data_IF_741278515173
#
_entry.id   IF_741278515173
#
_cell.length_a   1.000
_cell.length_b   1.000
_cell.length_c   1.000
_cell.angle_alpha   90.00
_cell.angle_beta   90.00
_cell.angle_gamma   90.00
#
_symmetry.space_group_name_H-M   'P 1'
#
loop_
_entity.id
_entity.type
_entity.pdbx_description
1 polymer ?
#
# COMPACT_ATOMS: atom_id res chain seq x y z
N UNK A 1 -14.38 21.76 -2.79
CA UNK A 1 -14.13 20.98 -2.20
C UNK A 1 -13.09 20.70 -1.46
N UNK A 2 -13.57 20.40 -0.91
CA UNK A 2 -12.58 19.53 -0.05
C UNK A 2 -11.95 17.97 -0.56
N UNK A 3 -12.03 17.80 -1.87
CA UNK A 3 -11.46 16.57 -2.07
C UNK A 3 -10.20 16.53 -1.98
N UNK A 4 -9.52 17.29 -2.13
CA UNK A 4 -7.84 17.74 -1.93
C UNK A 4 -7.30 16.95 -1.19
N UNK A 5 -8.09 17.42 0.12
CA UNK A 5 -7.00 17.01 0.83
C UNK A 5 -7.37 15.71 1.63
N UNK A 6 -8.71 15.11 1.17
CA UNK A 6 -8.72 13.84 1.57
C UNK A 6 -7.87 12.53 0.30
N UNK A 7 -7.24 13.13 -0.47
CA UNK A 7 -6.59 11.94 -1.86
C UNK A 7 -5.52 10.72 -0.75
N UNK A 8 -5.25 11.00 0.02
CA UNK A 8 -4.94 9.70 1.00
C UNK A 8 -5.79 8.93 1.35
N UNK A 9 -6.94 9.32 1.92
CA UNK A 9 -8.15 8.96 2.70
C UNK A 9 -8.80 8.39 1.26
N UNK A 10 -8.84 8.92 0.29
CA UNK A 10 -9.99 8.50 -0.93
C UNK A 10 -8.91 7.19 -1.54
N UNK A 11 -7.88 7.27 -1.35
CA UNK A 11 -6.95 6.19 -2.14
C UNK A 11 -7.02 5.08 -1.06
N UNK A 12 -7.31 5.07 0.11
CA UNK A 12 -7.32 3.66 1.39
C UNK A 12 -8.52 3.53 0.84
N UNK A 13 -9.93 4.40 1.15
CA UNK A 13 -11.03 4.01 1.00
C UNK A 13 -11.91 3.18 -0.58
N UNK A 14 -10.59 3.31 -1.35
CA UNK A 14 -11.23 2.85 -2.85
C UNK A 14 -10.33 1.69 -2.99
N UNK A 15 -9.62 1.10 -2.18
CA UNK A 15 -8.23 0.36 -2.29
C UNK A 15 -9.14 -1.25 -2.51
N UNK A 16 -10.35 -1.51 -2.30
CA UNK A 16 -11.05 -2.28 -2.41
C UNK A 16 -11.42 -2.82 -3.98
N UNK A 17 -11.75 -1.47 -4.76
CA UNK A 17 -11.82 -0.91 -5.58
C UNK A 17 -10.97 -1.07 -6.78
N UNK A 18 -9.71 -1.21 -6.36
CA UNK A 18 -8.38 -1.04 -7.29
C UNK A 18 -8.07 -1.90 -8.10
N UNK A 19 -7.92 -2.54 -9.23
CA UNK A 19 -7.63 -3.06 -9.86
C UNK A 19 -6.07 -4.03 -9.37
N UNK A 20 -6.14 -5.34 -9.58
CA UNK A 20 -4.60 -5.74 -9.30
C UNK A 20 -3.23 -5.15 -9.73
N UNK A 21 -3.41 -5.01 -10.57
CA UNK A 21 -2.27 -4.81 -11.63
C UNK A 21 -2.15 -3.10 -10.93
N UNK A 22 -2.88 -1.86 -10.01
CA UNK A 22 -2.41 -0.76 -9.45
C UNK A 22 -1.32 -1.00 -8.59
N UNK A 23 -0.92 0.00 -8.51
CA UNK A 23 0.23 -0.13 -7.65
C UNK A 23 0.11 1.09 -6.36
N UNK A 24 0.62 0.86 -5.30
CA UNK A 24 0.22 2.10 -3.85
C UNK A 24 1.68 2.51 -3.50
N UNK A 25 1.74 3.38 -3.03
CA UNK A 25 3.05 3.79 -2.52
C UNK A 25 2.53 3.39 -0.77
N UNK A 26 4.34 3.58 -0.24
CA UNK A 26 4.82 3.19 1.23
C UNK A 26 3.45 3.91 2.54
N UNK A 27 3.04 5.37 2.07
CA UNK A 27 2.01 5.79 3.11
C UNK A 27 0.60 4.78 2.92
N UNK A 28 0.28 4.31 1.99
CA UNK A 28 -1.11 3.96 2.01
C UNK A 28 -0.93 2.00 2.57
N UNK A 29 0.22 1.77 2.33
CA UNK A 29 0.93 -0.06 2.80
C UNK A 29 0.85 0.47 4.42
N UNK A 30 1.53 1.69 4.80
CA UNK A 30 1.10 1.65 6.16
C UNK A 30 -0.35 1.45 6.80
N UNK A 31 -0.95 2.28 6.31
CA UNK A 31 -2.12 2.83 6.53
C UNK A 31 -3.11 1.44 6.46
N UNK A 32 -2.89 0.43 5.23
CA UNK A 32 -3.76 -0.60 4.92
C UNK A 32 -3.60 -1.79 6.46
N UNK A 33 -1.39 -1.58 7.03
CA UNK A 33 -1.25 -2.80 7.44
C UNK A 33 -1.48 -2.51 9.26
N UNK A 34 -2.24 -0.80 9.63
CA UNK A 34 -2.24 -0.17 10.91
C UNK A 34 -1.06 0.11 11.10
N UNK A 35 0.19 0.60 10.70
CA UNK A 35 1.26 0.69 11.22
C UNK A 35 2.34 1.84 10.50
N UNK A 36 3.60 2.00 11.11
CA UNK A 36 4.59 2.96 10.43
C UNK A 36 4.89 2.56 9.39
N UNK A 37 5.75 3.36 8.69
CA UNK A 37 6.30 3.64 7.37
C UNK A 37 7.96 2.15 7.95
N UNK A 38 8.24 2.35 8.87
CA UNK A 38 9.36 2.37 9.06
C UNK A 38 8.88 0.26 9.67
N UNK A 39 7.64 -0.04 10.10
CA UNK A 39 7.03 -1.16 10.61
C UNK A 39 7.12 -1.69 9.19
N UNK A 40 6.56 -1.40 7.94
CA UNK A 40 6.61 -1.66 6.95
C UNK A 40 7.81 -2.28 6.16
N UNK A 41 8.80 -1.46 6.30
CA UNK A 41 10.29 -2.15 5.88
C UNK A 41 10.82 -2.75 6.87
N UNK A 42 10.65 -2.89 8.43
CA UNK A 42 10.75 -4.33 9.12
C UNK A 42 9.78 -5.70 8.60
N UNK A 43 8.78 -5.47 8.30
CA UNK A 43 7.70 -6.60 7.75
C UNK A 43 8.21 -7.27 6.51
N UNK A 44 8.64 -6.22 5.96
CA UNK A 44 8.86 -6.45 4.52
C UNK A 44 10.09 -7.73 4.27
N UNK A 45 11.28 -6.64 5.17
CA UNK A 45 12.35 -7.19 5.59
C UNK A 45 12.00 -9.09 6.28
N UNK A 46 11.06 -9.08 7.15
CA UNK A 46 10.92 -10.26 7.56
C UNK A 46 9.99 -11.30 6.45
N UNK A 47 9.53 -10.75 5.55
CA UNK A 47 8.70 -11.80 4.79
C UNK A 47 7.28 -12.08 5.00
N UNK A 48 7.06 -10.57 5.71
CA UNK A 48 5.26 -10.36 6.70
C UNK A 48 4.63 -10.04 5.36
N UNK A 49 5.35 -8.44 5.16
CA UNK A 49 4.44 -7.88 3.91
C UNK A 49 5.24 -8.70 2.44
N UNK A 50 4.62 -8.45 1.50
CA UNK A 50 5.01 -8.56 0.23
C UNK A 50 5.70 -7.40 0.12
N UNK A 51 7.27 -7.91 -0.97
CA UNK A 51 7.91 -7.09 -1.41
C UNK A 51 7.58 -5.97 -2.75
N UNK A 52 8.15 -4.46 -2.14
CA UNK A 52 7.41 -3.54 -2.89
C UNK A 52 8.47 -4.05 -4.57
N UNK A 53 8.03 -3.01 -5.32
CA UNK A 53 8.79 -2.64 -6.78
C UNK A 53 9.44 -1.56 -6.18
N UNK A 54 10.93 -1.38 -6.42
CA UNK A 54 11.09 -0.29 -7.28
C UNK A 54 11.51 0.39 -8.20
N UNK A 55 11.06 1.59 -8.43
CA UNK A 55 11.16 2.22 -9.57
C UNK A 55 11.36 3.47 -9.45
N UNK A 56 12.85 3.86 -10.27
CA UNK A 56 13.21 5.50 -10.09
C UNK A 56 12.92 5.73 -8.78
N UNK A 57 13.62 5.05 -7.78
CA UNK A 57 13.63 5.31 -6.01
C UNK A 57 12.47 5.36 -5.65
N UNK A 58 11.37 4.95 -6.03
CA UNK A 58 10.24 4.89 -5.40
C UNK A 58 9.57 3.42 -5.23
N UNK A 59 8.93 3.25 -3.75
CA UNK A 59 8.88 2.08 -3.73
C UNK A 59 7.56 1.59 -4.04
N UNK A 60 6.58 0.73 -4.59
CA UNK A 60 5.77 0.72 -4.63
C UNK A 60 5.13 -0.91 -4.69
N UNK A 61 3.42 -0.98 -4.01
CA UNK A 61 3.43 -2.37 -4.20
C UNK A 61 2.32 -2.49 -5.05
N UNK A 62 2.01 -3.65 -5.76
CA UNK A 62 0.80 -4.10 -6.36
C UNK A 62 -0.21 -4.24 -5.73
N UNK A 63 -1.56 -3.84 -5.89
CA UNK A 63 -2.43 -4.01 -5.04
C UNK A 63 -2.93 -5.62 -4.85
N UNK A 64 -2.94 -6.28 -6.18
CA UNK A 64 -2.91 -7.91 -6.06
C UNK A 64 -1.98 -8.80 -4.95
N UNK A 65 -0.86 -8.28 -4.78
CA UNK A 65 -0.13 -8.98 -4.03
C UNK A 65 -0.96 -8.42 -2.51
N UNK A 66 -0.85 -7.20 -2.37
CA UNK A 66 -1.47 -6.74 -1.08
C UNK A 66 -2.78 -7.57 -0.54
N UNK A 67 -3.81 -7.65 -1.57
CA UNK A 67 -5.14 -8.00 -1.29
C UNK A 67 -4.85 -9.67 -1.07
N UNK A 68 -4.09 -10.21 -1.64
CA UNK A 68 -3.56 -11.67 -1.10
C UNK A 68 -3.25 -12.08 0.19
N UNK A 69 -2.21 -10.92 0.43
CA UNK A 69 -1.91 -11.30 1.95
C UNK A 69 -2.95 -10.83 3.24
N UNK A 70 -3.31 -9.83 2.70
CA UNK A 70 -4.95 -9.27 3.12
C UNK A 70 -6.16 -10.46 3.56
N UNK A 71 -5.86 -11.56 2.75
CA UNK A 71 -7.00 -12.11 3.12
C UNK A 71 -8.15 -11.96 2.37
N UNK A 72 -8.15 -10.36 1.58
CA UNK A 72 -9.35 -10.47 0.53
C UNK A 72 -9.65 -10.92 -0.58
#
# INVERSE_FOLDING_TARGET
>A
MTSRTSLPLTTLASFGELPDIARVRLPVVAALYACTPRTVHRRVEAGVIPKPEKRGGVLMWRVGDLRRDLGA
#
